data_IF_520902229683
#
_entry.id   IF_520902229683
#
_cell.length_a   1.000
_cell.length_b   1.000
_cell.length_c   1.000
_cell.angle_alpha   90.00
_cell.angle_beta   90.00
_cell.angle_gamma   90.00
#
_symmetry.space_group_name_H-M   'P 1'
#
loop_
_entity.id
_entity.type
_entity.pdbx_description
1 polymer ?
#
# COMPACT_ATOMS: atom_id res chain seq x y z
N UNK A 1 9.85 -19.99 0.71
CA UNK A 1 9.68 -20.28 -0.88
C UNK A 1 10.44 -19.49 -2.13
N UNK A 2 11.08 -18.26 -1.21
CA UNK A 2 11.37 -17.16 -1.91
C UNK A 2 12.46 -17.31 -2.94
N UNK A 3 12.81 -16.55 -3.88
CA UNK A 3 13.70 -16.84 -5.05
C UNK A 3 13.59 -18.06 -5.40
N UNK A 4 12.55 -19.00 -5.52
CA UNK A 4 12.18 -20.60 -6.07
C UNK A 4 11.21 -20.38 -7.34
N UNK A 5 11.47 -20.63 -8.82
CA UNK A 5 11.31 -20.86 -9.44
C UNK A 5 10.63 -22.06 -9.93
N UNK A 6 9.07 -22.77 -10.75
CA UNK A 6 9.33 -23.68 -11.18
C UNK A 6 8.51 -23.62 -12.40
N UNK A 7 9.21 -24.39 -13.95
CA UNK A 7 9.33 -24.45 -14.76
C UNK A 7 8.27 -25.66 -15.70
N UNK A 8 6.88 -25.48 -16.16
CA UNK A 8 6.85 -26.76 -16.59
C UNK A 8 7.06 -26.64 -18.68
N UNK A 9 7.91 -27.66 -18.62
CA UNK A 9 7.87 -27.63 -20.10
C UNK A 9 7.89 -29.35 -20.45
N UNK A 10 8.10 -29.66 -21.88
CA UNK A 10 8.34 -30.71 -22.88
C UNK A 10 9.07 -31.57 -22.27
N UNK A 11 9.00 -32.53 -21.81
CA UNK A 11 9.91 -33.93 -21.40
C UNK A 11 11.64 -33.88 -21.63
N UNK A 12 11.21 -33.71 -23.47
CA UNK A 12 12.61 -33.51 -24.46
C UNK A 12 13.46 -32.53 -24.04
N UNK A 13 13.17 -31.32 -23.86
CA UNK A 13 14.02 -30.27 -23.16
C UNK A 13 13.91 -29.97 -21.43
N UNK A 14 13.70 -30.83 -20.86
CA UNK A 14 13.57 -30.31 -19.20
C UNK A 14 15.32 -30.63 -19.11
N UNK A 15 16.11 -31.74 -19.69
CA UNK A 15 17.41 -32.04 -19.15
C UNK A 15 18.23 -30.59 -19.98
N UNK A 16 17.84 -29.43 -21.03
CA UNK A 16 18.76 -28.51 -21.44
C UNK A 16 18.27 -27.32 -20.55
N UNK A 17 17.40 -27.57 -20.05
CA UNK A 17 16.82 -26.56 -19.08
C UNK A 17 17.55 -26.86 -18.01
N UNK A 18 17.75 -27.88 -17.09
CA UNK A 18 18.17 -28.23 -16.15
C UNK A 18 19.86 -28.05 -16.54
N UNK A 19 20.56 -28.03 -17.24
CA UNK A 19 21.99 -27.98 -17.15
C UNK A 19 22.08 -26.66 -18.23
N UNK A 20 21.08 -25.82 -18.38
CA UNK A 20 21.62 -24.52 -18.75
C UNK A 20 21.66 -24.29 -16.98
N UNK A 21 20.48 -23.96 -16.48
CA UNK A 21 20.92 -23.35 -14.90
C UNK A 21 22.14 -23.80 -13.99
N UNK A 22 22.17 -25.12 -14.13
CA UNK A 22 23.07 -25.47 -13.45
C UNK A 22 24.48 -25.35 -13.65
N UNK A 23 24.98 -25.65 -15.32
CA UNK A 23 26.32 -25.50 -15.46
C UNK A 23 26.27 -23.88 -16.66
N UNK A 24 25.61 -23.52 -17.24
CA UNK A 24 25.92 -21.51 -18.22
C UNK A 24 25.53 -20.76 -17.20
N UNK A 25 24.98 -21.03 -16.24
CA UNK A 25 24.64 -19.81 -15.06
C UNK A 25 25.32 -19.94 -13.84
N UNK A 26 25.90 -21.61 -13.82
CA UNK A 26 26.49 -22.06 -12.69
C UNK A 26 25.53 -22.32 -11.46
N UNK A 27 24.76 -21.93 -11.18
CA UNK A 27 23.89 -22.20 -9.54
C UNK A 27 24.40 -22.70 -8.88
N UNK A 28 25.07 -23.54 -8.57
CA UNK A 28 25.89 -23.92 -7.53
C UNK A 28 26.93 -23.48 -6.83
N UNK A 29 27.54 -22.61 -7.68
CA UNK A 29 28.52 -21.50 -7.12
C UNK A 29 27.50 -19.96 -6.72
N UNK A 30 26.61 -20.42 -6.77
CA UNK A 30 25.45 -18.49 -6.39
C UNK A 30 25.26 -18.97 -5.12
N UNK A 31 25.15 -20.00 -4.37
CA UNK A 31 24.37 -20.30 -2.81
C UNK A 31 24.55 -21.73 -2.77
N UNK A 32 24.91 -22.34 -1.38
CA UNK A 32 24.79 -23.78 -1.26
C UNK A 32 23.42 -24.18 -1.45
N UNK A 33 24.07 -25.64 -2.02
CA UNK A 33 22.55 -26.08 -2.85
C UNK A 33 21.49 -25.70 -3.62
N UNK A 34 21.64 -24.12 -3.86
CA UNK A 34 21.09 -23.80 -5.39
C UNK A 34 21.40 -24.12 -6.26
N UNK A 35 20.25 -24.97 -6.90
CA UNK A 35 20.60 -25.59 -8.35
C UNK A 35 18.93 -26.09 -8.89
N UNK A 36 18.62 -26.44 -10.64
CA UNK A 36 17.95 -26.63 -10.80
C UNK A 36 17.91 -28.27 -11.20
N UNK A 37 16.31 -29.06 -11.12
CA UNK A 37 16.60 -30.15 -10.84
C UNK A 37 14.76 -30.77 -11.54
N UNK A 38 14.95 -31.97 -11.69
CA UNK A 38 13.38 -32.44 -12.47
C UNK A 38 12.99 -32.80 -11.34
N UNK A 39 11.79 -31.72 -10.36
CA UNK A 39 11.22 -32.29 -9.40
C UNK A 39 9.75 -33.24 -9.35
N UNK A 40 9.41 -33.52 -10.94
CA UNK A 40 7.78 -34.47 -11.11
C UNK A 40 7.52 -34.44 -12.09
N UNK A 41 6.38 -34.75 -12.90
CA UNK A 41 6.08 -35.22 -13.81
C UNK A 41 4.26 -34.36 -13.95
N UNK A 42 4.02 -33.92 -14.85
CA UNK A 42 2.18 -33.60 -15.09
C UNK A 42 1.54 -34.98 -15.38
N UNK A 43 0.37 -35.33 -14.56
CA UNK A 43 -0.25 -36.42 -14.55
C UNK A 43 -1.87 -36.10 -14.84
N UNK A 44 -2.27 -36.53 -16.00
CA UNK A 44 -4.01 -36.36 -16.66
C UNK A 44 -4.83 -37.31 -15.62
N UNK A 45 -4.96 -37.92 -14.34
CA UNK A 45 -5.21 -38.51 -13.03
C UNK A 45 -6.34 -37.38 -12.13
N UNK A 46 -5.90 -36.57 -12.23
CA UNK A 46 -6.56 -35.34 -11.40
C UNK A 46 -5.97 -35.46 -10.13
N UNK A 47 -4.55 -36.32 -9.61
CA UNK A 47 -4.39 -36.59 -8.06
C UNK A 47 -3.06 -35.36 -8.31
N UNK A 48 -2.92 -34.81 -7.10
CA UNK A 48 -1.58 -34.02 -6.46
C UNK A 48 -1.08 -34.81 -5.35
N UNK A 49 0.24 -35.93 -5.78
CA UNK A 49 0.90 -36.63 -5.21
C UNK A 49 2.44 -36.24 -5.24
N UNK A 50 3.48 -36.44 -3.94
CA UNK A 50 4.31 -35.95 -3.57
C UNK A 50 4.73 -36.93 -2.47
N UNK A 51 6.02 -37.44 -3.04
CA UNK A 51 6.91 -38.53 -2.84
C UNK A 51 8.11 -37.38 -1.78
N UNK A 52 8.59 -38.19 -0.67
CA UNK A 52 10.03 -38.08 0.22
C UNK A 52 10.58 -39.36 -0.12
N UNK A 53 11.28 -39.92 -1.19
CA UNK A 53 11.65 -41.06 -1.75
C UNK A 53 10.84 -41.86 -2.36
N UNK A 54 10.88 -43.30 -1.07
CA UNK A 54 9.57 -44.57 -1.73
C UNK A 54 8.55 -44.26 -1.05
N UNK A 55 8.17 -43.09 -0.02
CA UNK A 55 7.03 -42.77 0.70
C UNK A 55 6.67 -41.55 0.16
N UNK A 56 5.20 -42.35 -0.30
CA UNK A 56 3.76 -41.40 -0.36
C UNK A 56 3.61 -40.43 0.49
N UNK A 57 4.08 -38.69 0.86
CA UNK A 57 3.77 -38.19 1.78
C UNK A 57 2.22 -36.77 1.84
N UNK A 58 2.12 -36.86 0.38
CA UNK A 58 0.33 -36.58 0.07
C UNK A 58 -0.02 -37.05 -1.29
N UNK A 59 -1.69 -37.44 -1.35
CA UNK A 59 -1.93 -37.90 -2.06
C UNK A 59 -3.58 -37.27 -2.16
N UNK A 60 -3.74 -35.98 -2.64
CA UNK A 60 -4.85 -35.53 -2.87
C UNK A 60 -5.76 -34.87 -4.23
N UNK A 61 -6.76 -35.05 -4.36
CA UNK A 61 -7.35 -34.64 -5.81
C UNK A 61 -6.52 -33.07 -6.09
N UNK A 62 -6.55 -33.23 -6.93
CA UNK A 62 -5.40 -31.28 -7.53
C UNK A 62 -6.40 -30.40 -7.21
N UNK A 63 -8.03 -30.71 -7.36
CA UNK A 63 -9.02 -29.86 -7.29
C UNK A 63 -8.72 -28.90 -6.23
N UNK A 64 -8.87 -29.85 -4.66
CA UNK A 64 -8.64 -30.05 -3.13
C UNK A 64 -7.66 -29.11 -3.03
N UNK A 65 -6.35 -29.23 -3.37
CA UNK A 65 -5.10 -28.72 -3.57
C UNK A 65 -5.00 -27.07 -4.17
N UNK A 66 -5.49 -27.12 -5.13
CA UNK A 66 -6.00 -26.07 -5.64
C UNK A 66 -6.73 -24.83 -4.97
N UNK A 67 -7.89 -25.14 -4.80
CA UNK A 67 -8.74 -24.46 -3.53
C UNK A 67 -8.87 -23.95 -2.36
N UNK A 68 -7.87 -24.74 -2.25
CA UNK A 68 -7.98 -24.82 -0.18
C UNK A 68 -9.18 -24.79 0.38
N UNK A 69 -9.30 -24.99 1.22
CA UNK A 69 -10.11 -24.43 2.52
C UNK A 69 -10.60 -23.39 2.15
N UNK A 70 -12.10 -22.55 1.98
CA UNK A 70 -12.79 -21.43 2.05
C UNK A 70 -13.19 -21.51 3.90
N UNK A 71 -12.07 -20.44 4.39
CA UNK A 71 -12.75 -20.44 5.63
C UNK A 71 -13.78 -19.34 5.51
N UNK A 72 -14.63 -19.45 6.74
CA UNK A 72 -16.01 -18.10 7.15
C UNK A 72 -15.31 -18.39 8.47
N UNK A 73 -14.37 -17.37 8.94
CA UNK A 73 -14.56 -17.03 9.75
C UNK A 73 -15.40 -16.57 11.05
N UNK A 74 -15.92 -16.58 12.07
CA UNK A 74 -16.63 -15.78 12.63
C UNK A 74 -15.51 -14.53 13.03
N UNK A 75 -16.64 -13.28 12.65
CA UNK A 75 -16.39 -12.14 13.59
C UNK A 75 -17.26 -11.33 14.44
N UNK A 76 -16.50 -10.84 15.95
CA UNK A 76 -17.19 -10.13 16.19
C UNK A 76 -16.49 -8.42 16.61
N UNK A 77 -17.47 -7.43 16.74
CA UNK A 77 -17.15 -5.66 17.11
C UNK A 77 -16.60 -6.25 18.06
N UNK A 78 -15.29 -5.39 18.66
CA UNK A 78 -14.51 -4.85 19.36
C UNK A 78 -15.27 -3.97 20.27
N UNK A 79 -15.42 -4.25 21.93
CA UNK A 79 -16.08 -3.66 22.75
C UNK A 79 -15.10 -2.33 23.23
N UNK A 80 -13.92 -2.26 22.66
CA UNK A 80 -12.72 -0.94 23.12
C UNK A 80 -13.66 -0.06 23.51
N UNK A 81 -13.54 0.78 24.14
CA UNK A 81 -14.09 2.03 24.52
C UNK A 81 -13.30 3.31 24.48
N UNK A 82 -13.35 4.15 23.75
CA UNK A 82 -12.19 5.36 23.56
C UNK A 82 -13.05 6.50 23.87
N UNK A 83 -12.66 7.22 25.03
CA UNK A 83 -12.97 8.56 25.50
C UNK A 83 -12.22 10.06 24.21
N UNK A 84 -13.35 10.89 24.23
CA UNK A 84 -12.13 12.32 23.91
C UNK A 84 -11.18 12.44 25.35
N UNK A 85 -9.84 13.14 24.96
CA UNK A 85 -9.01 13.52 25.82
C UNK A 85 -9.46 14.78 26.26
N UNK A 86 -9.42 15.39 27.35
CA UNK A 86 -9.60 16.57 27.99
C UNK A 86 -8.21 17.57 28.06
N UNK A 87 -7.31 17.72 27.02
CA UNK A 87 -6.13 18.69 27.13
C UNK A 87 -6.58 20.06 26.57
N UNK A 88 -5.82 21.12 27.23
CA UNK A 88 -6.26 22.12 27.60
C UNK A 88 -5.48 22.77 26.32
N UNK A 89 -6.69 24.09 25.72
CA UNK A 89 -5.48 24.57 24.69
C UNK A 89 -4.31 24.84 24.65
N UNK A 90 -3.02 24.56 24.01
CA UNK A 90 -1.38 25.03 24.49
C UNK A 90 -1.63 26.67 24.06
N UNK A 91 -1.21 27.03 24.81
CA UNK A 91 -0.80 28.53 25.06
C UNK A 91 0.46 28.86 24.53
N UNK A 92 0.81 28.23 23.34
CA UNK A 92 2.41 28.48 22.63
C UNK A 92 2.07 26.89 21.26
N UNK A 93 1.16 27.54 20.04
CA UNK A 93 1.15 26.88 18.78
C UNK A 93 2.48 26.38 18.28
N UNK A 94 3.57 27.65 18.47
CA UNK A 94 4.79 27.15 17.73
C UNK A 94 5.61 25.84 18.21
N UNK A 95 5.53 26.12 19.18
CA UNK A 95 6.37 25.01 20.20
C UNK A 95 5.52 23.49 20.24
N UNK A 96 4.36 23.50 20.26
CA UNK A 96 3.25 22.93 19.58
C UNK A 96 3.62 21.82 18.32
N UNK A 97 3.62 22.74 17.08
CA UNK A 97 4.14 22.56 15.68
C UNK A 97 5.62 21.76 15.26
N UNK A 98 6.53 22.59 16.41
CA UNK A 98 7.62 21.98 16.51
C UNK A 98 7.90 20.66 17.32
N UNK A 99 7.39 20.32 17.87
CA UNK A 99 6.82 18.70 18.87
C UNK A 99 6.43 17.77 17.79
N UNK A 100 5.62 18.14 16.73
CA UNK A 100 5.05 17.70 15.70
C UNK A 100 6.09 17.39 14.77
N UNK A 101 6.74 18.13 14.24
CA UNK A 101 7.78 18.15 13.36
C UNK A 101 8.78 17.20 13.59
N UNK A 102 9.12 17.30 15.23
CA UNK A 102 10.27 16.41 15.60
C UNK A 102 9.26 14.99 16.01
N UNK A 103 8.74 14.42 15.81
CA UNK A 103 7.99 13.42 16.52
C UNK A 103 8.45 12.06 15.35
N UNK A 104 8.72 11.21 15.58
CA UNK A 104 9.30 9.97 15.36
C UNK A 104 8.44 9.24 13.68
N UNK A 105 7.33 9.86 13.85
CA UNK A 105 6.46 9.57 12.52
C UNK A 105 6.53 10.34 11.36
N UNK A 106 6.88 11.71 11.85
CA UNK A 106 6.83 12.96 11.25
C UNK A 106 8.30 13.12 10.59
N UNK A 107 9.16 13.21 11.64
CA UNK A 107 10.60 13.64 11.12
C UNK A 107 11.09 12.94 9.98
N UNK A 108 11.77 13.90 9.13
CA UNK A 108 12.54 13.42 8.11
C UNK A 108 13.15 11.40 7.92
N UNK A 109 12.89 11.30 7.11
CA UNK A 109 13.77 9.94 7.17
C UNK A 109 14.56 9.97 6.19
N UNK A 110 15.73 10.82 5.64
CA UNK A 110 16.23 11.30 5.17
C UNK A 110 17.27 9.84 5.16
N UNK A 111 17.98 10.47 6.82
CA UNK A 111 18.99 8.95 7.21
C UNK A 111 19.00 7.54 6.70
N UNK A 112 17.73 7.08 6.31
CA UNK A 112 17.07 6.12 6.18
C UNK A 112 17.60 5.33 4.58
N UNK A 113 16.81 6.53 3.59
CA UNK A 113 16.58 6.44 2.29
C UNK A 113 17.48 6.91 1.55
N UNK A 114 18.61 8.21 2.24
CA UNK A 114 19.42 8.57 1.28
C UNK A 114 21.06 7.61 1.01
N UNK A 115 20.99 6.61 1.61
CA UNK A 115 21.90 5.38 1.37
C UNK A 115 21.24 4.41 0.20
N UNK A 116 20.34 4.62 -0.41
CA UNK A 116 19.64 3.42 -1.58
C UNK A 116 19.52 4.82 -2.83
N UNK A 117 19.54 3.86 -3.40
CA UNK A 117 19.77 4.78 -5.64
C UNK A 117 18.30 5.41 -5.08
N UNK A 118 18.26 6.76 -5.37
CA UNK A 118 16.76 7.59 -6.14
C UNK A 118 16.72 7.94 -7.24
N UNK A 119 17.47 7.33 -8.32
CA UNK A 119 17.67 7.60 -9.19
C UNK A 119 17.69 6.48 -10.32
N UNK A 120 16.98 5.15 -9.93
CA UNK A 120 17.22 3.90 -10.60
C UNK A 120 16.46 4.33 -11.78
N UNK A 121 17.64 3.88 -13.32
CA UNK A 121 17.27 3.94 -14.54
C UNK A 121 17.39 5.52 -15.09
N UNK A 122 17.71 6.80 -14.28
CA UNK A 122 17.61 7.89 -14.38
C UNK A 122 16.09 8.34 -14.79
N UNK A 123 14.61 7.93 -14.33
CA UNK A 123 13.70 7.83 -14.74
C UNK A 123 12.73 8.75 -13.60
N UNK A 124 13.26 9.34 -12.76
CA UNK A 124 12.97 9.71 -11.11
C UNK A 124 12.71 11.27 -11.15
N UNK A 125 11.72 12.22 -11.51
CA UNK A 125 11.37 13.42 -11.70
C UNK A 125 11.06 14.28 -10.47
N UNK A 126 9.94 13.70 -9.84
CA UNK A 126 10.35 14.27 -8.25
C UNK A 126 10.70 12.74 -7.26
N UNK A 127 12.32 13.36 -6.51
CA UNK A 127 12.94 12.48 -5.67
C UNK A 127 11.61 12.75 -4.49
N UNK A 128 12.08 11.77 -3.13
CA UNK A 128 11.68 11.30 -2.25
C UNK A 128 11.78 12.49 -1.21
N UNK A 129 11.33 13.10 -0.66
CA UNK A 129 11.30 14.19 0.59
C UNK A 129 10.80 15.25 -0.05
N UNK A 130 10.34 16.00 -1.65
CA UNK A 130 10.18 17.06 -2.68
C UNK A 130 8.95 17.07 -2.65
N UNK A 131 7.73 16.59 -2.17
CA UNK A 131 6.61 16.19 -2.57
C UNK A 131 5.68 15.37 -1.30
N UNK A 132 4.62 15.28 -1.35
CA UNK A 132 3.56 14.19 -0.99
C UNK A 132 3.57 12.41 -2.05
N UNK A 133 3.65 12.88 -3.11
CA UNK A 133 4.14 11.73 -3.92
C UNK A 133 5.32 11.53 -4.77
N UNK A 134 5.91 10.78 -5.13
CA UNK A 134 7.27 10.08 -5.81
C UNK A 134 6.47 10.29 -7.04
N UNK A 135 7.56 10.70 -8.19
CA UNK A 135 7.05 11.20 -9.34
C UNK A 135 7.94 10.93 -10.76
N UNK A 136 7.63 9.78 -11.72
CA UNK A 136 8.73 9.20 -12.15
C UNK A 136 8.22 9.71 -13.94
N UNK A 137 9.18 9.47 -14.52
CA UNK A 137 9.05 9.70 -16.17
C UNK A 137 9.69 8.18 -17.03
N UNK A 138 8.71 7.13 -17.34
CA UNK A 138 8.90 6.48 -17.36
C UNK A 138 9.45 6.44 -19.14
N UNK A 139 8.90 7.11 -19.63
CA UNK A 139 9.08 6.93 -21.30
C UNK A 139 9.98 8.26 -21.80
N UNK A 140 10.99 8.53 -20.36
CA UNK A 140 11.70 10.39 -21.34
C UNK A 140 12.72 9.83 -22.20
N UNK A 141 12.79 8.52 -22.57
CA UNK A 141 13.80 8.32 -23.54
C UNK A 141 13.34 8.92 -25.24
N UNK A 142 14.61 8.69 -26.30
CA UNK A 142 14.04 8.99 -27.49
C UNK A 142 13.16 7.54 -28.45
N UNK A 143 13.24 6.43 -27.80
CA UNK A 143 13.01 4.88 -28.01
C UNK A 143 11.74 5.32 -28.02
N UNK A 144 10.98 5.92 -27.22
CA UNK A 144 9.41 6.13 -27.30
C UNK A 144 9.01 7.11 -27.88
N UNK A 145 7.54 6.98 -28.54
CA UNK A 145 6.84 8.11 -29.53
C UNK A 145 6.68 9.57 -28.37
N UNK A 146 7.12 10.52 -29.30
CA UNK A 146 7.11 11.68 -28.77
C UNK A 146 5.55 11.97 -27.71
N UNK A 147 4.25 11.52 -27.79
CA UNK A 147 3.47 12.07 -27.07
C UNK A 147 3.28 11.31 -26.13
N UNK A 148 3.99 10.02 -25.90
CA UNK A 148 3.97 9.54 -24.21
C UNK A 148 5.27 9.97 -23.62
N UNK A 149 6.31 10.39 -24.12
CA UNK A 149 7.92 11.26 -23.48
C UNK A 149 7.32 11.71 -22.21
N UNK A 150 6.21 12.63 -22.01
CA UNK A 150 6.08 13.64 -20.69
C UNK A 150 5.12 12.88 -19.88
N UNK A 151 4.65 11.87 -20.16
CA UNK A 151 3.49 10.69 -19.39
C UNK A 151 4.99 10.64 -18.00
N UNK A 152 4.19 10.68 -16.84
CA UNK A 152 4.32 10.53 -15.54
C UNK A 152 3.23 9.84 -14.70
N UNK A 153 4.42 8.84 -13.77
CA UNK A 153 3.68 7.97 -13.16
C UNK A 153 3.73 8.34 -11.34
N UNK A 154 2.60 8.85 -10.69
CA UNK A 154 3.06 9.38 -9.42
C UNK A 154 2.61 8.08 -8.50
N UNK A 155 3.41 7.74 -7.40
CA UNK A 155 3.33 6.85 -6.26
C UNK A 155 3.36 7.34 -5.09
N UNK A 156 2.00 7.06 -4.25
CA UNK A 156 2.53 7.51 -2.71
C UNK A 156 1.92 6.36 -1.77
N UNK A 157 2.15 6.17 -1.00
CA UNK A 157 1.49 5.08 0.39
C UNK A 157 1.24 5.45 1.61
N UNK A 158 0.40 5.13 1.95
CA UNK A 158 -0.29 5.73 3.45
C UNK A 158 -0.79 4.91 4.00
N UNK A 159 -0.89 4.99 5.44
CA UNK A 159 -1.49 4.70 6.66
C UNK A 159 -1.39 4.86 7.89
N UNK A 160 -2.42 5.29 8.94
CA UNK A 160 -2.06 5.86 10.15
C UNK A 160 -2.85 4.38 10.82
N UNK A 161 -1.82 3.86 11.22
CA UNK A 161 -2.00 2.43 12.72
C UNK A 161 -3.21 2.80 13.61
N UNK A 162 -2.98 3.83 13.96
CA UNK A 162 -3.65 4.60 15.98
C UNK A 162 -5.07 5.10 15.06
N UNK A 163 -5.76 5.37 13.84
CA UNK A 163 -6.64 5.19 13.46
C UNK A 163 -7.48 3.97 13.77
N UNK A 164 -6.77 2.52 12.85
CA UNK A 164 -7.11 1.46 13.02
C UNK A 164 -7.70 0.68 14.77
N UNK A 165 -6.94 1.47 15.74
CA UNK A 165 -7.22 1.04 16.93
C UNK A 165 -8.17 1.52 17.49
N UNK A 166 -8.91 2.80 16.45
CA UNK A 166 -9.99 3.60 17.37
C UNK A 166 -11.50 2.94 16.30
N UNK A 167 -10.98 2.80 14.95
CA UNK A 167 -12.08 2.65 14.04
C UNK A 167 -11.27 2.24 13.00
N UNK A 168 -11.31 0.64 12.50
CA UNK A 168 -10.65 0.24 11.16
C UNK A 168 -11.22 0.62 10.37
N UNK A 169 -12.74 0.86 10.09
CA UNK A 169 -13.72 0.92 8.82
C UNK A 169 -12.71 2.02 8.28
N UNK A 170 -12.95 3.35 9.50
CA UNK A 170 -12.38 4.34 9.07
C UNK A 170 -11.11 4.63 8.24
N UNK A 171 -10.29 3.71 9.69
CA UNK A 171 -9.11 3.61 8.82
C UNK A 171 -8.97 3.17 7.34
N UNK A 172 -9.22 2.09 7.43
CA UNK A 172 -9.81 1.80 5.23
C UNK A 172 -9.58 2.94 5.32
N UNK A 173 -11.03 3.91 5.13
CA UNK A 173 -11.29 5.32 4.08
C UNK A 173 -10.20 6.00 3.87
N UNK A 174 -9.45 6.02 5.15
CA UNK A 174 -8.34 7.32 5.67
C UNK A 174 -7.04 7.16 4.77
N UNK A 175 -7.00 5.94 4.78
CA UNK A 175 -5.37 5.53 4.20
C UNK A 175 -5.78 5.25 2.56
N UNK A 176 -7.00 5.05 2.13
CA UNK A 176 -7.59 5.10 0.61
C UNK A 176 -7.45 6.85 0.29
N UNK A 177 -8.03 7.76 1.19
CA UNK A 177 -8.03 8.85 0.80
C UNK A 177 -7.39 9.76 0.69
N UNK A 178 -6.36 9.63 1.91
CA UNK A 178 -4.78 10.32 2.12
C UNK A 178 -3.95 9.51 0.59
N UNK A 179 -3.66 8.51 0.76
CA UNK A 179 -2.98 7.77 -0.92
C UNK A 179 -3.43 9.10 -2.33
N UNK A 180 -4.86 8.55 -2.28
CA UNK A 180 -5.05 9.55 -3.82
C UNK A 180 -4.96 11.45 -3.46
N UNK A 181 -5.08 11.58 -2.30
CA UNK A 181 -4.31 12.90 -2.13
C UNK A 181 -3.17 13.45 -2.48
N UNK A 182 -2.60 12.60 -1.82
CA UNK A 182 -0.94 12.51 -1.94
C UNK A 182 -0.65 12.60 -3.81
N UNK A 183 -1.03 11.73 -4.14
CA UNK A 183 -0.85 11.56 -6.10
C UNK A 183 -0.84 12.80 -6.35
N UNK A 184 -2.45 13.23 -5.62
CA UNK A 184 -3.37 14.19 -6.51
C UNK A 184 -3.03 15.60 -6.28
N UNK A 185 -1.85 16.01 -5.26
CA UNK A 185 -0.94 16.84 -4.91
C UNK A 185 0.14 17.10 -5.85
N UNK A 186 0.77 16.34 -6.65
CA UNK A 186 1.81 16.66 -7.49
C UNK A 186 1.49 16.44 -8.94
N UNK A 187 -0.31 16.31 -8.71
CA UNK A 187 -1.02 16.83 -10.24
C UNK A 187 -1.39 15.59 -11.01
N UNK A 188 -1.12 14.27 -10.42
CA UNK A 188 -1.73 13.19 -10.77
C UNK A 188 -3.29 12.85 -10.67
N UNK A 189 -3.43 12.44 -11.60
CA UNK A 189 -4.90 11.79 -11.55
C UNK A 189 -5.04 10.22 -11.05
N UNK A 190 -5.51 10.08 -9.85
CA UNK A 190 -5.57 8.81 -9.59
C UNK A 190 -6.13 7.62 -10.32
N UNK A 191 -5.44 6.85 -10.52
CA UNK A 191 -5.91 5.07 -11.48
C UNK A 191 -6.05 4.12 -10.97
N UNK A 192 -5.25 3.53 -9.62
CA UNK A 192 -5.98 2.59 -9.08
C UNK A 192 -4.67 2.30 -7.98
N UNK A 193 -5.30 1.08 -6.67
CA UNK A 193 -4.12 1.12 -6.06
C UNK A 193 -4.07 -0.26 -5.58
N UNK A 194 -3.34 -0.58 -4.66
CA UNK A 194 -2.44 -1.84 -3.82
C UNK A 194 -2.70 -1.49 -2.66
N UNK A 195 -3.18 -3.10 -2.32
CA UNK A 195 -3.17 -2.92 -0.73
C UNK A 195 -1.96 -4.20 -0.30
N UNK A 196 -1.28 -3.68 1.07
CA UNK A 196 -0.68 -4.44 2.14
C UNK A 196 -1.47 -4.51 3.57
N UNK A 197 -2.10 -5.50 3.58
CA UNK A 197 -3.24 -5.70 4.68
C UNK A 197 -2.46 -6.21 6.14
N UNK A 198 -2.03 -5.96 6.92
CA UNK A 198 -1.19 -6.62 8.55
C UNK A 198 -2.66 -6.05 9.11
N UNK A 199 -2.55 -7.81 10.27
CA UNK A 199 -3.33 -7.58 10.70
C UNK A 199 -3.04 -8.35 11.89
N UNK A 200 -3.92 -8.71 13.06
CA UNK A 200 -3.50 -9.93 14.23
C UNK A 200 -3.60 -11.21 13.70
N UNK A 201 -4.06 -11.96 14.62
CA UNK A 201 -4.49 -13.79 14.72
C UNK A 201 -6.00 -13.43 13.73
N UNK A 202 -6.44 -14.15 12.85
CA UNK A 202 -7.74 -14.04 12.19
C UNK A 202 -8.77 -15.01 13.36
N UNK A 203 -8.20 -16.02 14.08
CA UNK A 203 -8.91 -16.61 14.80
C UNK A 203 -9.24 -15.98 16.03
N UNK A 204 -8.80 -14.91 16.36
CA UNK A 204 -9.46 -14.41 17.42
C UNK A 204 -10.39 -12.95 16.76
N UNK A 205 -11.94 -13.49 16.94
CA UNK A 205 -13.11 -12.76 16.57
C UNK A 205 -13.35 -11.34 16.19
N UNK A 206 -12.30 -10.65 17.83
CA UNK A 206 -12.40 -9.04 17.42
C UNK A 206 -11.16 -8.68 16.38
N UNK A 207 -9.98 -9.60 16.52
CA UNK A 207 -9.20 -9.13 15.48
C UNK A 207 -9.79 -9.30 14.20
N UNK A 208 -10.17 -10.19 13.58
CA UNK A 208 -10.95 -10.76 12.61
C UNK A 208 -11.93 -9.54 11.76
N UNK A 209 -12.79 -8.88 13.17
CA UNK A 209 -13.62 -7.99 12.64
C UNK A 209 -12.92 -6.86 12.38
N UNK A 210 -11.92 -6.23 12.74
CA UNK A 210 -11.18 -5.12 12.43
C UNK A 210 -10.45 -4.94 11.28
N UNK A 211 -9.96 -6.60 10.00
CA UNK A 211 -9.79 -6.90 8.97
C UNK A 211 -10.62 -7.04 8.21
N UNK A 212 -12.05 -7.14 8.91
CA UNK A 212 -13.42 -7.07 7.67
C UNK A 212 -13.96 -5.36 7.74
N UNK A 213 -14.28 -5.03 8.89
CA UNK A 213 -14.40 -3.56 9.06
C UNK A 213 -13.19 -2.43 8.04
N UNK A 214 -11.83 -2.61 8.28
CA UNK A 214 -10.86 -2.50 7.34
C UNK A 214 -10.82 -2.20 5.96
N UNK A 215 -11.28 -3.67 5.53
CA UNK A 215 -11.43 -4.04 4.14
C UNK A 215 -12.79 -3.40 3.80
N UNK A 216 -13.91 -3.28 4.29
CA UNK A 216 -15.07 -2.37 3.72
C UNK A 216 -14.86 -0.77 3.91
N UNK A 217 -14.55 -0.45 4.57
CA UNK A 217 -13.66 0.95 4.02
C UNK A 217 -13.17 1.06 2.90
N UNK A 218 -12.16 0.67 2.99
CA UNK A 218 -11.38 0.54 1.88
C UNK A 218 -12.02 0.42 0.21
N UNK A 219 -13.07 -0.25 0.39
CA UNK A 219 -13.96 -0.71 -0.78
C UNK A 219 -15.05 0.33 -0.64
N UNK A 220 -15.39 0.75 0.32
CA UNK A 220 -16.60 2.15 0.19
C UNK A 220 -15.87 3.27 -0.13
N UNK A 221 -14.79 3.50 0.12
CA UNK A 221 -13.65 4.40 -0.18
C UNK A 221 -13.41 4.70 -2.23
N UNK A 222 -12.97 3.24 -2.66
CA UNK A 222 -13.12 3.24 -4.27
C UNK A 222 -14.66 3.08 -4.46
N UNK A 223 -15.37 2.47 -4.29
CA UNK A 223 -16.72 2.82 -4.88
C UNK A 223 -16.98 4.07 -5.31
N UNK A 224 -16.90 5.15 -4.15
CA UNK A 224 -17.19 6.23 -4.03
C UNK A 224 -16.48 7.30 -5.02
N UNK A 225 -14.65 7.24 -4.61
CA UNK A 225 -14.06 7.84 -5.67
C UNK A 225 -13.80 7.18 -6.59
N UNK A 226 -14.89 7.49 -7.85
CA UNK A 226 -14.62 6.65 -8.87
C UNK A 226 -13.74 6.98 -10.14
N UNK A 227 -13.56 6.67 -10.78
CA UNK A 227 -11.78 7.12 -11.88
C UNK A 227 -12.90 8.11 -12.60
N UNK A 228 -11.72 9.45 -12.90
CA UNK A 228 -12.37 10.60 -13.54
C UNK A 228 -12.51 10.67 -15.41
N UNK A 229 -12.31 9.42 -15.55
CA UNK A 229 -12.23 9.22 -17.24
C UNK A 229 -12.99 8.22 -17.19
N UNK A 230 -13.59 7.09 -16.53
CA UNK A 230 -14.35 6.08 -16.63
C UNK A 230 -15.67 6.43 -15.94
N UNK A 231 -16.83 6.61 -16.52
CA UNK A 231 -18.09 7.13 -15.77
C UNK A 231 -18.70 5.62 -14.61
N UNK A 232 -18.43 6.20 -13.82
CA UNK A 232 -19.12 6.00 -12.59
C UNK A 232 -17.86 4.50 -12.44
N UNK A 233 -16.50 3.75 -12.84
CA UNK A 233 -16.22 2.88 -12.63
C UNK A 233 -15.34 3.02 -10.94
N UNK A 234 -15.33 2.19 -10.17
CA UNK A 234 -14.64 1.98 -8.73
C UNK A 234 -13.25 2.02 -9.31
N UNK A 235 -12.19 3.06 -8.47
CA UNK A 235 -10.98 3.02 -8.34
C UNK A 235 -10.58 1.49 -8.50
N UNK A 236 -9.60 0.95 -8.87
CA UNK A 236 -9.84 -0.86 -8.63
C UNK A 236 -8.45 -1.06 -7.55
N UNK A 237 -8.60 -2.24 -7.30
CA UNK A 237 -7.19 -2.50 -6.85
C UNK A 237 -6.37 -3.85 -7.22
N UNK A 238 -5.51 -3.15 -8.03
CA UNK A 238 -4.82 -4.15 -9.18
C UNK A 238 -4.01 -5.24 -8.58
N UNK A 239 -3.44 -5.01 -7.25
CA UNK A 239 -2.94 -6.34 -6.17
C UNK A 239 -3.01 -5.93 -5.03
N UNK A 240 -2.45 -6.53 -4.15
CA UNK A 240 -2.35 -6.52 -2.77
C UNK A 240 -1.74 -8.16 -2.00
N UNK A 241 -1.90 -7.63 -0.57
CA UNK A 241 -1.27 -8.78 0.06
C UNK A 241 -2.06 -9.12 0.96
N UNK A 242 -2.20 -9.57 1.95
CA UNK A 242 -2.93 -9.97 3.32
C UNK A 242 -1.67 -10.55 4.38
N UNK A 243 -1.23 -9.91 5.16
CA UNK A 243 -0.11 -10.48 6.27
C UNK A 243 -0.88 -10.73 8.18
N UNK A 244 -1.30 -11.95 8.34
CA UNK A 244 -2.19 -12.46 8.99
C UNK A 244 -1.21 -13.10 10.32
N UNK A 245 -1.64 -12.82 11.41
CA UNK A 245 -0.48 -13.13 12.77
C UNK A 245 0.60 -12.47 13.18
N UNK A 246 0.30 -11.18 12.63
CA UNK A 246 1.63 -10.04 12.95
C UNK A 246 1.05 -9.98 15.08
N UNK A 247 2.16 -10.20 15.76
CA UNK A 247 2.06 -10.02 17.21
C UNK A 247 3.08 -10.11 17.74
N UNK A 248 3.09 -9.53 19.05
CA UNK A 248 4.77 -9.26 19.67
C UNK A 248 4.23 -9.66 21.19
N UNK A 249 4.97 -10.35 21.80
CA UNK A 249 4.86 -10.20 22.98
C UNK A 249 3.09 -10.73 23.28
N UNK A 250 2.24 -11.65 22.79
CA UNK A 250 0.88 -11.91 22.84
C UNK A 250 0.13 -10.52 22.42
N UNK A 251 0.41 -9.52 21.94
CA UNK A 251 -0.37 -7.81 21.92
C UNK A 251 -0.21 -7.96 20.14
N UNK A 252 -1.06 -7.96 19.68
CA UNK A 252 -1.28 -7.87 17.77
C UNK A 252 -0.59 -6.50 17.62
N UNK A 253 -0.50 -6.38 16.36
CA UNK A 253 -0.05 -5.06 15.85
C UNK A 253 -1.66 -4.41 15.93
N UNK A 254 -1.56 -2.93 15.85
CA UNK A 254 -2.41 -2.12 15.38
C UNK A 254 -2.92 -2.27 14.12
N UNK A 255 -4.29 -2.42 13.27
CA UNK A 255 -5.19 -2.75 12.47
C UNK A 255 -4.33 -1.86 11.39
N UNK A 256 -3.24 -2.43 10.30
CA UNK A 256 -2.74 -1.28 9.49
C UNK A 256 -2.89 -1.88 7.89
N UNK A 257 -4.24 -1.18 7.47
CA UNK A 257 -4.18 -1.01 5.90
C UNK A 257 -3.56 -0.28 5.12
N UNK A 258 -2.19 -0.56 4.97
CA UNK A 258 -1.42 0.15 3.71
C UNK A 258 -2.04 0.08 2.49
N UNK A 259 -1.97 1.74 2.05
CA UNK A 259 -2.64 1.72 0.26
C UNK A 259 -1.81 1.94 -0.33
N UNK A 260 -1.03 2.18 -1.38
CA UNK A 260 -0.40 2.64 -2.32
C UNK A 260 -1.37 3.23 -3.66
N UNK A 261 -1.02 4.30 -3.72
CA UNK A 261 -2.13 4.97 -4.78
C UNK A 261 -0.95 4.36 -6.30
N UNK A 262 -1.64 4.52 -7.74
CA UNK A 262 -1.36 4.85 -8.57
C UNK A 262 -1.74 6.00 -9.01
N UNK A 263 -0.91 7.03 -9.88
CA UNK A 263 -1.60 8.33 -10.48
C UNK A 263 -0.31 8.31 -11.40
N UNK A 264 -1.57 9.03 -12.69
CA UNK A 264 -1.02 9.34 -13.37
C UNK A 264 -1.14 11.10 -14.30
N UNK A 265 0.08 11.48 -14.95
CA UNK A 265 0.09 12.99 -15.06
C UNK A 265 0.47 12.83 -16.61
N UNK A 266 -0.25 13.58 -16.91
CA UNK A 266 -0.72 13.80 -18.66
C UNK A 266 1.25 14.39 -19.00
N UNK A 267 1.13 15.41 -18.48
CA UNK A 267 2.59 16.18 -19.05
C UNK A 267 3.77 16.57 -17.73
N UNK A 268 4.60 15.88 -16.80
CA UNK A 268 5.39 15.83 -15.77
C UNK A 268 6.11 17.29 -15.49
N UNK A 269 6.26 17.84 -16.78
CA UNK A 269 6.46 19.37 -16.56
C UNK A 269 5.71 20.37 -15.87
N UNK A 270 4.67 19.46 -15.60
CA UNK A 270 3.09 20.81 -14.66
C UNK A 270 3.53 19.83 -13.23
N UNK A 271 4.13 18.53 -13.10
CA UNK A 271 4.00 18.62 -11.65
C UNK A 271 4.59 19.40 -10.94
N UNK A 272 4.09 19.69 -9.62
CA UNK A 272 4.12 20.53 -8.31
C UNK A 272 5.02 19.22 -7.00
N UNK A 273 6.07 20.49 -6.38
CA UNK A 273 6.59 20.52 -5.72
C UNK A 273 5.60 21.27 -4.26
N UNK A 274 6.43 20.69 -3.05
CA UNK A 274 5.37 21.09 -1.80
C UNK A 274 6.07 22.11 -1.62
N UNK A 275 7.32 23.24 -1.90
CA UNK A 275 8.00 24.16 -1.98
C UNK A 275 7.53 25.36 -2.35
N UNK A 276 6.81 26.74 -1.53
CA UNK A 276 6.80 27.64 -2.05
C UNK A 276 7.47 28.15 -2.98
N UNK A 277 6.87 29.07 -4.32
CA UNK A 277 7.37 29.07 -5.46
C UNK A 277 7.53 30.82 -5.73
N UNK A 278 6.85 31.60 -4.79
CA UNK A 278 6.58 32.78 -5.44
C UNK A 278 6.23 33.48 -3.83
N UNK A 279 6.90 34.89 -3.49
CA UNK A 279 6.09 35.44 -2.75
C UNK A 279 5.24 36.45 -2.80
N UNK A 280 4.23 36.40 -2.21
CA UNK A 280 3.08 37.04 -1.40
C UNK A 280 2.12 36.24 -2.54
N UNK A 281 2.10 34.82 -2.42
CA UNK A 281 1.21 33.74 -3.04
C UNK A 281 -0.06 33.56 -1.77
N UNK A 282 -0.69 33.60 -2.39
CA UNK A 282 -2.31 33.23 -1.38
C UNK A 282 -2.00 31.96 -1.27
N UNK A 283 -2.30 31.66 0.42
CA UNK A 283 -2.25 30.34 0.75
C UNK A 283 -4.09 29.64 1.05
N UNK A 284 -4.59 28.84 0.12
CA UNK A 284 -5.92 28.22 0.24
C UNK A 284 -5.60 26.89 0.69
N UNK A 285 -6.81 27.10 1.78
CA UNK A 285 -7.27 25.71 2.78
C UNK A 285 -8.38 25.42 2.07
N UNK A 286 -8.51 24.16 1.65
CA UNK A 286 -9.54 23.30 0.90
C UNK A 286 -10.23 22.62 1.52
N UNK A 287 -11.51 22.46 2.15
CA UNK A 287 -12.16 21.74 3.00
C UNK A 287 -12.78 21.77 4.26
N UNK A 288 -13.40 21.53 4.79
CA UNK A 288 -14.37 21.26 5.84
C UNK A 288 -13.48 21.57 7.28
N UNK A 289 -13.40 22.06 8.43
CA UNK A 289 -12.91 21.75 9.68
C UNK A 289 -13.65 20.86 10.33
N UNK A 290 -13.10 20.19 11.43
CA UNK A 290 -13.97 19.42 12.44
C UNK A 290 -13.24 18.64 13.35
N UNK A 291 -13.72 18.28 14.96
CA UNK A 291 -12.84 18.28 16.00
C UNK A 291 -12.72 16.91 15.78
N UNK A 292 -11.83 16.31 15.01
CA UNK A 292 -11.57 14.57 14.87
C UNK A 292 -9.78 14.40 14.86
N UNK A 293 -9.43 14.53 16.18
CA UNK A 293 -8.62 14.22 16.38
C UNK A 293 -7.63 13.22 16.89
N UNK A 294 -8.78 11.94 17.10
CA UNK A 294 -8.28 10.60 16.80
C UNK A 294 -7.27 9.92 16.34
N UNK A 295 -6.17 9.60 16.73
CA UNK A 295 -5.41 9.12 16.38
C UNK A 295 -3.76 9.60 15.89
N UNK A 296 -4.23 10.95 16.27
CA UNK A 296 -3.72 12.42 15.74
C UNK A 296 -1.93 12.21 16.37
N UNK A 297 -1.15 12.64 15.95
CA UNK A 297 0.20 12.71 16.31
C UNK A 297 0.10 13.90 17.71
N UNK A 298 -0.87 15.01 17.46
CA UNK A 298 -1.12 15.45 18.92
C UNK A 298 -1.22 14.84 20.14
N UNK A 299 -2.78 14.29 19.61
CA UNK A 299 -2.78 13.16 21.35
C UNK A 299 -1.61 12.60 21.60
N UNK A 300 -0.78 12.20 20.79
CA UNK A 300 0.01 10.56 20.68
C UNK A 300 1.26 11.65 21.52
N UNK A 301 1.42 12.84 21.07
CA UNK A 301 2.50 13.70 22.39
C UNK A 301 1.73 14.09 23.44
N UNK A 302 0.73 13.39 24.01
CA UNK A 302 0.12 13.50 25.38
C UNK A 302 -0.08 12.07 25.96
N UNK A 303 0.08 10.95 25.03
CA UNK A 303 -0.12 9.47 25.57
C UNK A 303 -1.34 9.18 25.39
N UNK A 304 -2.35 10.36 24.27
CA UNK A 304 -3.70 9.69 24.51
C UNK A 304 -3.64 9.19 22.77
N UNK A 305 -4.96 8.61 22.69
CA UNK A 305 -5.58 8.10 21.66
C UNK A 305 -6.66 8.76 21.07
N UNK A 306 -7.65 9.05 21.84
CA UNK A 306 -8.48 10.33 21.53
C UNK A 306 -10.23 8.90 20.66
N UNK A 307 -10.83 9.66 20.53
CA UNK A 307 -12.07 8.89 19.79
C UNK A 307 -12.97 9.05 18.15
N UNK A 308 -12.47 10.58 18.12
CA UNK A 308 -12.88 10.78 17.00
C UNK A 308 -12.15 10.80 16.10
N UNK A 309 -12.36 9.58 14.96
CA UNK A 309 -11.10 9.86 13.58
C UNK A 309 -11.59 10.68 12.90
N UNK A 310 -10.86 11.13 11.95
CA UNK A 310 -11.44 11.63 10.75
C UNK A 310 -12.18 10.95 9.92
N UNK A 311 -13.41 11.72 10.00
CA UNK A 311 -14.58 10.94 9.08
C UNK A 311 -14.46 12.01 7.74
N UNK A 312 -14.27 11.73 6.08
CA UNK A 312 -14.42 11.97 5.24
C UNK A 312 -15.76 12.14 4.28
N UNK A 313 -16.25 12.90 3.42
CA UNK A 313 -17.23 12.98 2.95
C UNK A 313 -16.67 12.32 1.40
N UNK A 314 -16.69 11.35 1.17
CA UNK A 314 -16.18 10.58 0.05
C UNK A 314 -16.56 11.47 -1.24
N UNK A 315 -17.85 12.35 -1.36
CA UNK A 315 -17.99 12.52 -2.59
C UNK A 315 -17.21 13.92 -2.87
N UNK A 316 -17.31 14.71 -1.45
CA UNK A 316 -16.37 16.16 -1.35
C UNK A 316 -14.74 15.63 -1.62
N UNK A 317 -14.42 14.95 -1.20
CA UNK A 317 -13.11 14.11 -1.46
C UNK A 317 -12.90 14.01 -2.93
N UNK A 318 -13.53 13.03 -3.75
CA UNK A 318 -13.53 13.14 -4.63
C UNK A 318 -13.36 14.88 -5.44
N UNK A 319 -14.34 15.46 -5.33
CA UNK A 319 -14.38 16.79 -6.26
C UNK A 319 -13.35 17.63 -5.81
N UNK A 320 -12.35 17.48 -4.84
CA UNK A 320 -11.11 18.08 -4.34
C UNK A 320 -9.87 17.37 -5.32
N UNK A 321 -10.07 16.11 -4.64
CA UNK A 321 -8.57 15.43 -5.57
C UNK A 321 -9.41 16.08 -7.46
N UNK A 322 -10.19 15.94 -7.93
CA UNK A 322 -10.33 15.89 -9.20
C UNK A 322 -9.88 17.48 -9.81
N UNK A 323 -11.19 18.30 -8.96
CA UNK A 323 -10.46 19.59 -8.73
C UNK A 323 -8.94 20.15 -9.09
N UNK A 324 -7.93 19.93 -8.40
CA UNK A 324 -6.61 20.10 -7.84
C UNK A 324 -6.11 19.49 -9.22
N UNK A 325 -6.26 18.28 -9.54
CA UNK A 325 -5.66 17.83 -10.79
C UNK A 325 -6.03 18.48 -12.12
N UNK A 326 -7.19 18.74 -12.09
CA UNK A 326 -7.97 20.27 -13.26
C UNK A 326 -7.06 22.01 -13.07
N UNK A 327 -6.91 22.20 -11.86
CA UNK A 327 -6.13 23.12 -11.66
C UNK A 327 -4.98 23.06 -12.29
N UNK A 328 -3.98 22.02 -12.37
CA UNK A 328 -2.67 21.69 -12.51
C UNK A 328 -2.39 21.28 -13.52
N UNK A 329 -3.36 20.37 -14.35
CA UNK A 329 -3.33 20.26 -15.85
C UNK A 329 -3.36 21.39 -16.61
#
# INVERSE_FOLDING_TARGET
TQERFMWVCPPEISTTIVDHYNKSFDLPTVSSGARASVIGKIRDNGMYVVHNGEEEIVNAPASEVTKGFLYDRPYKKTQASHSEPNIEEPSNLNKVLLRILAHENVCSRTPVYEKYDKQVQGRTYIETGLADAGVMAPFNSSEFPKEIRNVGIALSTDNNPLHGLINPYLSGINAVVEAMRNVASVGATPHAITDCLCYGNPEKPEQMWQFVEGVRGINDACKTITLKHSKGSPTPIIAGNVSFYNESKDKPIPPSPIISCLGRIQDVNKAITMSFKRENSSIILIGKRKNELGGSIFYDLHNELGKNVPTPDLNEVKNQIYGITDCIE
#
